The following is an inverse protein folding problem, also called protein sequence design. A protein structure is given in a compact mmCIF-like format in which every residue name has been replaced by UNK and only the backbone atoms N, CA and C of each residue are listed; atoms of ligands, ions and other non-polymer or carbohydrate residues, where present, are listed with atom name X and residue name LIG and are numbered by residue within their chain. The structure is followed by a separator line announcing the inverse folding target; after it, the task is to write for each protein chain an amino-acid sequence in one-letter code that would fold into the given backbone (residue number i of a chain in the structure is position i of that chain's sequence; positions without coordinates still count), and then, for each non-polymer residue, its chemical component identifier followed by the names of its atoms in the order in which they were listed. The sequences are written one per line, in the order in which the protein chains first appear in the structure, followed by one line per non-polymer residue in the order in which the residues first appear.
data_IF_392273181106
#
_entry.id   IF_392273181106
#
_cell.length_a   1.000
_cell.length_b   1.000
_cell.length_c   1.000
_cell.angle_alpha   90.00
_cell.angle_beta   90.00
_cell.angle_gamma   90.00
#
_symmetry.space_group_name_H-M   'P 1'
#
loop_
_entity.id
_entity.type
_entity.pdbx_description
1 polymer ?
#
# COMPACT_ATOMS: atom_id res chain seq x y z
N UNK A 1 22.50 0.89 6.60
CA UNK A 1 22.73 0.79 5.45
C UNK A 1 21.55 2.09 4.53
N UNK A 2 22.44 2.47 3.11
CA UNK A 2 21.47 3.47 2.45
C UNK A 2 21.37 2.34 1.62
N UNK A 3 20.25 1.50 0.93
CA UNK A 3 19.26 0.72 0.20
C UNK A 3 18.47 1.55 -0.79
N UNK A 4 18.59 2.99 -0.70
CA UNK A 4 17.43 3.35 -1.30
C UNK A 4 18.48 4.61 -1.45
N UNK A 5 19.69 5.16 -1.78
CA UNK A 5 20.00 6.25 -1.41
C UNK A 5 19.80 6.95 -3.15
N UNK A 6 19.77 7.78 -2.77
CA UNK A 6 19.53 8.63 -4.13
C UNK A 6 18.00 8.39 -4.95
N UNK A 7 17.00 7.11 -4.35
CA UNK A 7 15.93 6.99 -5.45
C UNK A 7 15.00 7.96 -4.63
N UNK A 8 14.56 8.28 -5.96
CA UNK A 8 12.35 9.13 -5.70
C UNK A 8 12.04 8.34 -6.02
N UNK A 9 11.19 8.15 -4.31
CA UNK A 9 9.66 7.04 -4.24
C UNK A 9 8.54 7.82 -4.17
N UNK A 10 7.59 6.92 -4.62
CA UNK A 10 6.15 7.58 -3.91
C UNK A 10 5.51 6.94 -3.02
N UNK A 11 5.03 6.84 -1.92
CA UNK A 11 4.17 5.85 -0.81
C UNK A 11 2.57 6.17 -0.95
N UNK A 12 2.14 5.82 -1.95
CA UNK A 12 0.30 6.34 -1.42
C UNK A 12 -0.09 5.92 0.26
N UNK A 13 -0.95 6.92 0.64
CA UNK A 13 -1.75 6.44 1.97
C UNK A 13 -0.31 6.50 3.46
N UNK A 14 0.45 7.88 2.84
CA UNK A 14 1.92 7.74 3.40
C UNK A 14 1.57 9.10 4.81
N UNK A 15 0.49 8.65 5.33
CA UNK A 15 0.09 9.63 6.66
C UNK A 15 -0.31 8.63 8.38
N UNK A 16 -0.67 7.30 7.97
CA UNK A 16 -0.33 6.48 8.88
C UNK A 16 0.03 4.96 8.67
N UNK A 17 -0.11 4.28 9.48
CA UNK A 17 0.55 2.85 9.37
C UNK A 17 1.21 2.49 8.81
N UNK A 18 1.37 1.70 7.76
CA UNK A 18 1.80 1.00 7.13
C UNK A 18 2.54 1.82 6.35
N UNK A 19 1.88 2.99 5.45
CA UNK A 19 2.72 3.76 4.45
C UNK A 19 3.54 4.57 5.41
N UNK A 20 3.18 5.49 6.71
CA UNK A 20 4.02 6.57 7.62
C UNK A 20 5.10 5.75 7.79
N UNK A 21 4.98 4.58 8.03
CA UNK A 21 6.33 3.69 8.83
C UNK A 21 7.29 3.31 7.42
N UNK A 22 6.55 3.31 6.59
CA UNK A 22 7.43 3.00 5.36
C UNK A 22 8.29 3.90 4.73
N UNK A 23 7.37 5.56 4.66
CA UNK A 23 7.87 6.63 4.26
C UNK A 23 9.36 6.87 5.41
N UNK A 24 9.15 6.67 6.71
CA UNK A 24 9.99 6.93 7.65
C UNK A 24 11.25 6.00 7.25
N UNK A 25 10.71 4.22 6.80
CA UNK A 25 12.23 3.38 6.49
C UNK A 25 12.52 4.10 5.05
N UNK A 26 11.69 4.82 4.16
CA UNK A 26 12.86 4.71 2.90
C UNK A 26 13.79 6.01 3.08
N UNK A 27 13.62 7.47 3.97
CA UNK A 27 13.99 8.06 4.28
C UNK A 27 15.54 7.52 5.23
N UNK A 28 15.19 7.11 6.11
CA UNK A 28 16.54 6.32 6.75
C UNK A 28 17.22 5.53 5.96
N UNK A 29 17.26 5.08 4.67
CA UNK A 29 17.87 3.79 3.71
C UNK A 29 18.14 5.12 2.59
N UNK A 30 18.03 6.66 2.95
CA UNK A 30 18.25 7.90 1.49
C UNK A 30 17.57 8.40 0.62
N UNK A 31 15.97 7.81 0.86
CA UNK A 31 15.62 7.81 -0.53
C UNK A 31 14.81 9.79 -0.27
N UNK A 32 15.20 10.04 -1.60
CA UNK A 32 13.65 11.13 -1.91
C UNK A 32 11.86 10.81 -1.82
N UNK A 33 11.63 11.03 -0.62
CA UNK A 33 9.95 10.25 -0.51
C UNK A 33 8.62 11.71 -0.59
N UNK A 34 7.91 11.05 -1.61
CA UNK A 34 6.98 11.59 -1.74
C UNK A 34 5.93 10.56 -0.90
N UNK A 35 4.91 11.70 -0.36
CA UNK A 35 3.60 10.89 -0.01
C UNK A 35 2.34 11.68 -0.14
N UNK A 36 0.98 10.59 0.05
CA UNK A 36 -0.11 11.20 -0.36
C UNK A 36 -1.11 10.91 0.47
N UNK A 37 -2.08 11.60 0.68
CA UNK A 37 -3.53 11.44 1.67
C UNK A 37 -4.30 12.39 1.83
N UNK A 38 -5.44 12.15 2.39
CA UNK A 38 -6.51 12.79 1.78
C UNK A 38 -6.93 13.77 3.21
N UNK A 39 -6.33 13.37 4.00
CA UNK A 39 -6.45 14.52 5.38
C UNK A 39 -5.59 15.76 5.55
N UNK A 40 -5.88 16.96 5.60
CA UNK A 40 -4.89 18.26 5.52
C UNK A 40 -4.17 17.87 7.21
N UNK A 41 -5.18 17.70 8.38
CA UNK A 41 -4.06 17.38 9.48
C UNK A 41 -3.67 16.45 9.53
N UNK A 42 -3.90 15.08 8.93
CA UNK A 42 -2.85 14.40 9.06
C UNK A 42 -1.39 14.43 8.07
N UNK A 43 -1.87 15.21 6.68
CA UNK A 43 -0.33 15.36 6.16
C UNK A 43 -0.17 16.49 7.01
N UNK A 44 -0.45 17.38 7.52
CA UNK A 44 0.45 18.22 8.42
C UNK A 44 1.19 17.49 9.63
N UNK A 45 0.57 16.27 10.46
CA UNK A 45 1.38 15.42 11.05
C UNK A 45 2.43 14.89 10.75
N UNK A 46 2.19 14.16 9.56
CA UNK A 46 3.23 13.16 8.88
C UNK A 46 4.56 14.71 8.28
N UNK A 47 4.23 15.54 7.77
CA UNK A 47 5.25 16.76 7.63
C UNK A 47 5.85 16.86 8.88
N UNK A 48 5.38 16.83 9.73
CA UNK A 48 6.24 17.40 11.56
C UNK A 48 7.04 15.82 11.38
N UNK A 49 6.24 14.57 11.40
CA UNK A 49 7.02 13.46 12.02
C UNK A 49 7.81 12.44 10.95
N UNK A 50 8.19 13.48 9.91
CA UNK A 50 8.88 12.69 8.19
C UNK A 50 10.02 14.14 8.04
N UNK A 51 9.80 15.25 8.56
CA UNK A 51 10.81 16.59 8.30
C UNK A 51 10.29 17.18 6.78
N UNK A 52 11.15 18.24 6.55
CA UNK A 52 10.49 19.49 5.83
C UNK A 52 10.99 19.07 4.51
N UNK A 53 12.04 17.73 3.95
CA UNK A 53 12.14 17.24 2.39
C UNK A 53 11.50 16.37 1.85
N UNK A 54 10.11 16.05 2.87
CA UNK A 54 9.54 14.90 1.96
C UNK A 54 7.87 16.07 1.41
N UNK A 55 8.14 15.46 0.20
CA UNK A 55 6.71 16.21 -1.00
C UNK A 55 5.68 15.18 -0.43
N UNK A 56 4.64 16.44 -0.40
CA UNK A 56 3.78 15.73 0.37
C UNK A 56 2.11 15.98 -0.66
N UNK A 57 1.37 15.64 -1.18
CA UNK A 57 0.73 15.76 -2.17
C UNK A 57 -0.65 15.41 -1.29
N UNK A 58 -2.03 16.36 -1.19
CA UNK A 58 -2.92 15.86 -1.06
C UNK A 58 -4.17 15.50 -1.89
N UNK A 59 -4.38 14.14 -2.00
CA UNK A 59 -4.71 13.34 -3.37
C UNK A 59 -6.21 12.27 -2.82
N UNK A 60 -6.80 12.15 -3.32
CA UNK A 60 -7.88 10.89 -2.99
C UNK A 60 -7.28 9.84 -4.04
N UNK A 61 -7.45 8.84 -3.38
CA UNK A 61 -6.45 7.79 -4.02
C UNK A 61 -7.71 6.79 -5.26
N UNK A 62 -9.48 7.18 -4.77
CA UNK A 62 -10.33 6.98 -5.94
C UNK A 62 -10.88 7.41 -6.74
N UNK A 63 -10.32 8.90 -6.87
CA UNK A 63 -10.48 10.22 -8.02
C UNK A 63 -9.10 9.72 -9.22
N UNK A 64 -9.85 9.70 -10.36
CA UNK A 64 -8.73 9.54 -11.72
C UNK A 64 -7.86 10.52 -11.90
N UNK A 65 -8.56 11.82 -11.90
CA UNK A 65 -8.03 13.26 -12.08
C UNK A 65 -6.75 13.55 -10.78
N UNK A 66 -6.90 12.93 -9.76
CA UNK A 66 -6.00 13.02 -8.54
C UNK A 66 -4.97 12.11 -8.86
N UNK A 67 -5.15 10.73 -9.75
CA UNK A 67 -3.64 9.93 -10.54
C UNK A 67 -2.94 11.01 -10.95
N UNK A 68 -3.86 11.63 -11.87
CA UNK A 68 -3.07 12.43 -13.11
C UNK A 68 -2.12 13.46 -12.44
N UNK A 69 -3.17 14.41 -11.78
CA UNK A 69 -2.11 15.19 -10.79
C UNK A 69 -1.06 15.23 -9.65
N UNK A 70 -1.14 13.95 -9.23
CA UNK A 70 -0.06 13.45 -8.68
C UNK A 70 1.65 12.93 -9.29
N UNK A 71 0.70 12.40 -10.74
CA UNK A 71 1.91 12.37 -11.71
C UNK A 71 2.92 13.78 -11.92
N UNK A 72 1.90 14.52 -12.55
CA UNK A 72 2.12 15.89 -12.52
C UNK A 72 2.89 16.44 -11.77
N UNK A 73 2.83 16.71 -10.78
CA UNK A 73 3.47 17.06 -9.27
C UNK A 73 4.75 16.49 -8.85
N UNK A 74 4.83 15.10 -9.06
CA UNK A 74 6.03 14.21 -8.92
C UNK A 74 6.68 14.44 -10.42
N UNK A 75 6.33 14.28 -11.63
CA UNK A 75 7.21 14.93 -12.55
C UNK A 75 8.15 15.89 -12.75
N UNK A 76 6.95 17.51 -11.72
CA UNK A 76 8.05 18.53 -11.80
C UNK A 76 8.93 18.75 -10.45
N UNK A 77 8.24 17.80 -9.77
CA UNK A 77 10.05 17.65 -8.03
C UNK A 77 10.44 16.85 -8.15
N UNK A 78 10.08 15.50 -9.18
CA UNK A 78 11.62 14.48 -8.90
C UNK A 78 12.03 14.53 -10.30
N UNK A 79 11.46 14.69 -11.17
CA UNK A 79 11.79 14.11 -12.98
C UNK A 79 11.34 12.68 -13.49
N UNK A 80 11.69 11.77 -12.37
CA UNK A 80 11.52 10.34 -12.48
C UNK A 80 11.63 10.45 -11.28
N UNK A 81 11.02 8.32 -11.26
CA UNK A 81 10.54 8.27 -9.90
C UNK A 81 11.16 6.60 -10.27
N UNK A 82 11.99 5.58 -9.02
CA UNK A 82 12.77 4.73 -8.76
C UNK A 82 11.62 3.83 -8.28
N UNK A 83 11.06 3.76 -7.32
CA UNK A 83 9.94 3.10 -6.58
C UNK A 83 8.78 3.87 -6.06
N UNK A 84 7.58 3.51 -6.78
CA UNK A 84 6.49 3.07 -6.33
C UNK A 84 5.46 1.77 -4.77
N UNK A 85 5.39 2.46 -4.14
CA UNK A 85 4.54 2.15 -2.82
C UNK A 85 2.62 2.81 -3.18
N UNK A 86 2.30 1.36 -3.80
CA UNK A 86 0.39 2.06 -3.90
C UNK A 86 0.25 0.97 -2.77
N UNK A 87 -0.16 1.70 -1.70
CA UNK A 87 -0.61 1.65 -0.31
C UNK A 87 -2.22 1.82 -0.09
N UNK A 88 -2.37 3.24 -0.72
CA UNK A 88 -3.35 4.15 -0.06
C UNK A 88 -4.43 2.76 -0.33
N UNK A 89 -4.99 2.68 0.71
CA UNK A 89 -6.91 1.65 1.00
C UNK A 89 -7.97 1.69 1.93
N UNK A 90 -8.54 0.94 1.68
CA UNK A 90 -10.06 0.94 2.89
C UNK A 90 -10.39 -0.22 2.84
N UNK A 91 -10.69 -0.45 4.41
CA UNK A 91 -11.34 -1.94 4.56
C UNK A 91 -12.79 -1.76 5.35
N UNK A 92 -13.27 -2.01 4.26
CA UNK A 92 -14.98 -1.64 4.53
C UNK A 92 -15.73 -3.57 4.90
N UNK A 93 -16.12 -3.93 5.40
CA UNK A 93 -16.62 -5.24 6.26
C UNK A 93 -17.70 -5.46 6.45
N UNK A 94 -18.43 -5.88 5.43
CA UNK A 94 -20.41 -6.00 5.22
C UNK A 94 -20.90 -7.41 4.95
N UNK A 95 -21.63 -7.80 5.95
CA UNK A 95 -22.79 -9.15 5.36
C UNK A 95 -22.96 -8.61 3.59
N UNK A 96 -23.02 -9.79 2.70
CA UNK A 96 -23.59 -9.21 1.98
C UNK A 96 -24.53 -8.74 1.53
N UNK A 97 -25.19 -8.94 1.47
CA UNK A 97 -26.72 -8.38 1.72
C UNK A 97 -27.18 -7.05 1.98
N UNK A 98 -25.83 -6.09 2.91
CA UNK A 98 -25.75 -5.05 3.25
C UNK A 98 -25.00 -4.25 2.24
N UNK A 99 -24.32 -4.62 0.99
CA UNK A 99 -23.47 -3.99 0.23
C UNK A 99 -24.40 -3.15 -1.19
N UNK A 100 -24.39 -2.05 -1.08
CA UNK A 100 -24.68 -0.92 -1.92
C UNK A 100 -24.23 -0.93 -3.10
N UNK A 101 -24.83 -0.92 -4.35
CA UNK A 101 -23.69 -0.07 -5.72
C UNK A 101 -22.87 1.13 -5.31
N UNK A 102 -23.14 1.97 -4.67
CA UNK A 102 -22.54 2.90 -4.27
C UNK A 102 -21.11 2.98 -3.58
N UNK A 103 -21.19 2.06 -2.28
CA UNK A 103 -20.18 1.25 -1.30
C UNK A 103 -19.46 0.34 -1.76
N UNK A 104 -19.98 -0.45 -3.02
CA UNK A 104 -19.06 -1.58 -3.86
C UNK A 104 -18.42 -0.44 -4.56
N UNK A 105 -19.07 0.48 -5.50
CA UNK A 105 -18.20 1.94 -6.51
C UNK A 105 -16.88 2.43 -5.50
N UNK A 106 -17.07 2.56 -4.12
CA UNK A 106 -16.47 3.23 -3.46
C UNK A 106 -15.09 2.98 -2.84
N UNK A 107 -15.52 1.31 -2.94
CA UNK A 107 -14.09 0.46 -2.51
C UNK A 107 -13.48 0.06 -3.96
N UNK A 108 -14.02 -0.49 -5.35
CA UNK A 108 -13.31 -0.48 -5.91
C UNK A 108 -12.60 0.96 -6.29
N UNK A 109 -13.09 2.09 -6.25
CA UNK A 109 -12.60 2.98 -7.20
C UNK A 109 -11.50 3.36 -6.31
N UNK A 110 -11.59 2.98 -4.43
CA UNK A 110 -10.09 3.51 -3.77
C UNK A 110 -9.24 1.95 -3.78
N UNK A 111 -9.24 0.51 -3.99
CA UNK A 111 -8.50 0.16 -3.70
C UNK A 111 -8.01 -0.79 -5.05
N UNK A 112 -8.80 -0.87 -6.22
CA UNK A 112 -8.24 -1.31 -7.19
C UNK A 112 -8.13 -0.35 -8.76
N UNK A 113 -9.26 0.63 -8.77
CA UNK A 113 -9.27 1.38 -9.97
C UNK A 113 -8.10 2.65 -9.91
N UNK A 114 -8.36 3.17 -8.65
CA UNK A 114 -7.23 4.21 -8.45
C UNK A 114 -5.76 3.76 -8.65
N UNK A 115 -5.81 2.78 -7.86
CA UNK A 115 -4.14 2.32 -7.93
C UNK A 115 -4.01 2.01 -9.58
N UNK A 116 -4.66 1.15 -10.63
CA UNK A 116 -4.39 0.91 -11.99
C UNK A 116 -4.31 2.26 -12.68
N UNK A 117 -5.23 3.51 -12.38
CA UNK A 117 -4.42 4.80 -12.88
C UNK A 117 -3.74 5.24 -12.65
N UNK A 118 -3.40 5.22 -11.21
CA UNK A 118 -2.08 5.88 -10.36
C UNK A 118 -0.96 5.41 -11.66
N UNK A 119 -0.61 3.53 -11.42
CA UNK A 119 0.31 3.22 -12.12
C UNK A 119 0.48 3.74 -13.43
N UNK A 120 -0.55 3.33 -14.27
CA UNK A 120 -0.75 4.40 -15.68
C UNK A 120 -0.23 5.53 -15.89
N UNK A 121 -0.99 6.55 -14.73
CA UNK A 121 0.11 7.78 -15.06
C UNK A 121 1.39 7.99 -14.69
N UNK A 122 1.71 6.98 -13.97
CA UNK A 122 3.23 6.70 -13.57
C UNK A 122 4.43 6.80 -14.53
N UNK A 123 3.91 5.53 -15.07
CA UNK A 123 4.80 4.59 -16.22
C UNK A 123 5.19 5.60 -17.21
N UNK A 124 5.16 6.64 -17.34
CA UNK A 124 6.39 7.39 -18.12
C UNK A 124 7.12 8.07 -17.12
N UNK A 125 6.90 8.32 -15.97
CA UNK A 125 8.02 8.53 -14.74
C UNK A 125 8.84 7.80 -14.54
N UNK A 126 8.43 6.54 -14.43
CA UNK A 126 9.35 5.41 -13.73
C UNK A 126 10.90 5.35 -14.52
N UNK A 127 11.75 5.07 -13.55
CA UNK A 127 12.96 4.90 -14.13
C UNK A 127 13.24 3.82 -14.76
N UNK A 128 14.36 3.11 -15.35
CA UNK A 128 14.81 2.11 -16.11
C UNK A 128 16.49 1.91 -15.23
N UNK A 129 16.07 1.07 -14.17
CA UNK A 129 15.22 -0.01 -13.55
C UNK A 129 14.44 1.20 -12.66
N UNK A 130 13.05 -0.03 -12.48
CA UNK A 130 12.44 1.12 -11.52
C UNK A 130 11.47 0.03 -10.58
N UNK A 131 10.83 0.03 -9.69
CA UNK A 131 10.26 -1.08 -8.61
C UNK A 131 8.46 -0.35 -8.58
N UNK A 132 7.32 -1.33 -9.05
CA UNK A 132 6.42 -1.16 -8.24
C UNK A 132 6.44 -2.15 -7.55
N UNK A 133 5.91 -1.67 -6.09
CA UNK A 133 4.92 -2.42 -4.77
C UNK A 133 3.05 -2.18 -5.08
N UNK A 134 2.60 -2.91 -4.83
CA UNK A 134 1.48 -3.08 -4.60
C UNK A 134 0.96 -3.63 -3.10
N UNK A 135 0.40 -2.86 -2.54
CA UNK A 135 -0.61 -3.62 -1.25
C UNK A 135 -1.83 -4.68 -1.92
N UNK A 136 -1.14 -5.83 -1.95
CA UNK A 136 -2.36 -6.73 -1.57
C UNK A 136 -2.71 -7.05 -0.03
N UNK A 137 -3.28 -8.37 0.32
CA UNK A 137 -3.86 -9.15 1.42
C UNK A 137 -3.98 -10.10 1.72
N UNK A 138 -3.81 -10.74 2.53
CA UNK A 138 -3.99 -12.23 2.76
C UNK A 138 -5.53 -12.52 2.86
N UNK A 139 -6.48 -11.83 2.78
CA UNK A 139 -7.60 -11.82 2.46
C UNK A 139 -7.55 -12.16 1.19
N UNK A 140 -6.77 -11.82 0.21
CA UNK A 140 -6.86 -12.48 -1.33
C UNK A 140 -6.70 -13.77 -1.50
N UNK A 141 -6.89 -14.72 -0.50
CA UNK A 141 -6.34 -16.13 -0.06
C UNK A 141 -7.03 -16.79 1.20
N UNK A 142 -7.99 -15.88 1.31
CA UNK A 142 -9.04 -16.73 2.82
C UNK A 142 -10.12 -16.56 1.91
N UNK A 143 -11.32 -17.26 2.49
CA UNK A 143 -12.89 -17.04 2.63
C UNK A 143 -13.57 -16.58 3.59
N UNK A 144 -12.60 -15.20 4.39
CA UNK A 144 -13.65 -14.98 5.29
C UNK A 144 -14.62 -13.86 5.01
N UNK A 145 -15.82 -14.27 5.98
CA UNK A 145 -17.48 -13.41 5.78
C UNK A 145 -17.33 -12.32 5.99
N UNK A 146 -17.83 -11.02 5.19
CA UNK A 146 -17.72 -9.66 5.04
C UNK A 146 -16.36 -8.97 4.62
N UNK A 147 -15.82 -9.71 3.78
CA UNK A 147 -14.71 -9.42 3.13
C UNK A 147 -14.87 -9.12 1.32
N UNK A 148 -15.84 -9.65 1.09
CA UNK A 148 -16.19 -9.60 -0.64
C UNK A 148 -15.75 -8.88 -1.67
N UNK A 149 -15.84 -7.89 -1.28
CA UNK A 149 -15.33 -6.46 -1.98
C UNK A 149 -14.08 -6.06 -1.85
N UNK A 150 -13.33 -6.03 -0.76
CA UNK A 150 -12.06 -6.11 -0.51
C UNK A 150 -11.08 -6.83 -0.76
N UNK A 151 -11.58 -8.46 -0.45
CA UNK A 151 -10.91 -9.53 -1.09
C UNK A 151 -10.70 -9.61 -2.80
N UNK A 152 -11.67 -9.13 -3.16
CA UNK A 152 -11.38 -9.17 -4.56
C UNK A 152 -10.91 -8.19 -5.18
N UNK A 153 -10.74 -7.11 -4.64
CA UNK A 153 -10.07 -5.94 -4.88
C UNK A 153 -8.55 -5.98 -4.89
N UNK A 154 -7.69 -6.64 -3.39
CA UNK A 154 -6.55 -6.83 -3.06
C UNK A 154 -6.36 -8.37 -4.02
N UNK A 155 -6.94 -9.19 -4.15
CA UNK A 155 -6.93 -10.65 -5.54
C UNK A 155 -6.66 -9.87 -6.79
N UNK A 156 -7.37 -8.68 -7.29
CA UNK A 156 -6.96 -7.66 -8.66
C UNK A 156 -5.85 -7.35 -8.11
N UNK A 157 -5.50 -6.99 -6.99
CA UNK A 157 -4.08 -6.02 -7.01
C UNK A 157 -3.08 -7.22 -7.82
N UNK A 158 -3.14 -8.80 -7.10
CA UNK A 158 -1.93 -9.40 -7.29
C UNK A 158 -1.77 -9.63 -8.36
N UNK A 159 -3.07 -10.16 -9.31
CA UNK A 159 -3.14 -10.50 -10.66
C UNK A 159 -2.41 -9.08 -11.75
N UNK A 160 -2.80 -7.88 -11.14
CA UNK A 160 -2.25 -6.87 -12.06
C UNK A 160 -0.49 -6.70 -11.69
N UNK A 161 0.08 -7.12 -10.83
CA UNK A 161 1.15 -6.92 -10.73
C UNK A 161 2.01 -7.92 -11.48
N UNK A 162 1.10 -9.02 -11.67
CA UNK A 162 1.83 -9.74 -12.83
C UNK A 162 1.84 -9.41 -14.49
N UNK A 163 0.40 -8.91 -14.37
CA UNK A 163 0.05 -8.21 -16.02
C UNK A 163 1.39 -6.88 -16.27
N UNK A 164 1.77 -6.36 -15.01
CA UNK A 164 2.44 -5.22 -15.51
C UNK A 164 3.87 -5.32 -15.59
N UNK A 165 4.14 -6.48 -14.98
CA UNK A 165 5.64 -6.68 -14.92
C UNK A 165 5.65 -7.76 -16.23
N UNK A 166 4.70 -8.35 -17.26
CA UNK A 166 5.19 -9.06 -17.74
C UNK A 166 4.78 -8.01 -19.26
N UNK A 167 4.46 -6.80 -18.93
CA UNK A 167 4.43 -6.02 -19.57
C UNK A 167 5.82 -4.72 -19.25
N UNK A 168 5.85 -4.11 -18.33
CA UNK A 168 7.27 -3.62 -18.34
C UNK A 168 8.71 -4.21 -17.66
N UNK A 169 8.95 -5.85 -17.87
CA UNK A 169 10.02 -6.13 -17.20
C UNK A 169 11.50 -5.37 -18.74
N UNK A 170 10.27 -5.71 -19.83
CA UNK A 170 11.58 -5.30 -20.85
C UNK A 170 12.20 -3.69 -20.57
N UNK A 171 11.72 -2.97 -19.77
CA UNK A 171 12.68 -1.66 -19.41
C UNK A 171 13.00 -1.70 -17.97
N UNK A 172 13.30 -3.09 -17.40
CA UNK A 172 13.67 -3.11 -16.46
C UNK A 172 12.98 -2.82 -14.79
N UNK A 173 11.65 -2.90 -15.35
CA UNK A 173 10.55 -2.46 -14.22
C UNK A 173 9.78 -3.22 -13.89
N UNK A 174 9.64 -3.34 -12.46
CA UNK A 174 9.47 -4.61 -11.40
C UNK A 174 8.02 -4.38 -11.40
N UNK A 175 7.21 -5.07 -10.83
CA UNK A 175 5.82 -4.85 -10.15
C UNK A 175 5.75 -6.16 -9.47
N UNK A 176 5.49 -6.08 -7.80
CA UNK A 176 5.38 -6.75 -7.05
C UNK A 176 4.25 -6.51 -6.07
N UNK A 177 3.89 -7.43 -5.33
CA UNK A 177 2.60 -7.11 -4.21
C UNK A 177 3.57 -7.84 -2.60
N UNK A 178 2.77 -7.00 -1.98
CA UNK A 178 3.47 -7.40 -0.26
C UNK A 178 1.65 -7.81 0.31
N UNK A 179 1.57 -8.52 0.74
CA UNK A 179 0.66 -8.95 1.17
C UNK A 179 0.68 -8.84 2.73
N UNK A 180 0.23 -8.28 3.52
CA UNK A 180 0.21 -7.99 5.04
C UNK A 180 -1.19 -9.44 5.59
N UNK A 181 -0.89 -9.94 6.72
CA UNK A 181 -1.53 -10.35 7.53
C UNK A 181 -2.24 -9.18 8.53
N UNK A 182 -2.78 -9.52 9.49
CA UNK A 182 -3.56 -8.66 10.94
C UNK A 182 -1.77 -7.67 11.32
N UNK A 183 -1.82 -6.17 11.05
CA UNK A 183 -1.12 -5.02 11.48
C UNK A 183 -1.86 -4.40 12.18
N UNK A 184 -1.24 -4.28 13.37
CA UNK A 184 -1.72 -3.13 14.35
C UNK A 184 -1.12 -1.66 13.41
N UNK A 185 -2.53 -1.24 13.25
CA UNK A 185 -2.59 0.36 12.88
C UNK A 185 -3.49 0.65 12.82
N UNK A 186 -3.09 2.02 12.84
CA UNK A 186 -5.58 2.91 12.94
C UNK A 186 -6.06 2.46 12.41
N UNK A 187 -5.98 1.93 11.33
CA UNK A 187 -6.80 1.54 10.37
C UNK A 187 -8.30 0.55 11.38
N UNK A 188 -7.56 -0.15 12.47
CA UNK A 188 -8.49 -0.68 13.80
C UNK A 188 -9.59 0.50 14.32
N UNK A 189 -8.99 1.35 14.55
CA UNK A 189 -9.63 2.16 15.22
C UNK A 189 -10.84 2.70 14.56
N UNK A 190 -10.83 2.86 13.04
CA UNK A 190 -11.80 3.39 11.81
C UNK A 190 -13.13 2.66 11.96
N UNK A 191 -12.83 1.30 12.80
CA UNK A 191 -14.25 0.33 12.55
C UNK A 191 -15.45 0.28 13.16
N UNK A 192 -15.48 1.72 14.22
CA UNK A 192 -16.49 1.98 14.79
C UNK A 192 -16.76 1.59 16.08
N UNK A 193 -16.24 0.34 16.48
CA UNK A 193 -16.35 -0.55 17.38
C UNK A 193 -16.42 0.08 18.99
N UNK A 194 -16.83 0.04 19.75
CA UNK A 194 -16.72 0.03 21.03
C UNK A 194 -15.38 -0.63 21.95
N UNK A 195 -14.95 -0.07 22.47
CA UNK A 195 -13.56 -1.05 23.43
C UNK A 195 -13.71 -2.18 23.83
N UNK A 196 -14.77 -2.70 24.61
CA UNK A 196 -14.65 -4.05 24.54
C UNK A 196 -14.72 -4.91 23.45
N UNK A 197 -15.73 -4.48 22.70
CA UNK A 197 -15.77 -4.67 21.00
C UNK A 197 -14.52 -4.70 20.32
N UNK A 198 -14.15 -4.05 20.38
CA UNK A 198 -12.19 -4.08 19.65
C UNK A 198 -11.69 -4.96 20.22
N UNK A 199 -11.44 -5.03 21.64
CA UNK A 199 -10.53 -6.08 22.13
C UNK A 199 -11.10 -7.62 22.03
N UNK A 200 -12.42 -7.57 21.95
CA UNK A 200 -12.64 -9.18 21.25
C UNK A 200 -12.78 -9.36 20.50
N UNK A 201 -12.64 -8.37 19.24
CA UNK A 201 -12.25 -8.51 17.91
C UNK A 201 -10.99 -8.79 17.63
N UNK A 202 -9.98 -8.26 18.50
CA UNK A 202 -8.21 -8.39 18.22
C UNK A 202 -8.15 -9.51 18.70
N UNK A 203 -8.67 -9.92 20.09
CA UNK A 203 -8.33 -11.08 20.33
C UNK A 203 -8.50 -12.65 19.66
N UNK A 204 -9.87 -12.42 19.09
CA UNK A 204 -10.54 -13.50 17.91
C UNK A 204 -9.43 -13.33 16.05
N UNK A 205 -8.76 -12.15 16.22
CA UNK A 205 -8.11 -12.01 14.95
C UNK A 205 -6.13 -13.01 15.58
N UNK A 206 -6.33 -12.33 16.77
CA UNK A 206 -4.87 -12.88 17.01
C UNK A 206 -4.88 -14.44 17.21
N UNK A 207 -6.13 -14.73 17.71
CA UNK A 207 -6.21 -16.32 17.31
C UNK A 207 -6.50 -17.30 16.67
N UNK A 208 -6.55 -16.30 15.10
CA UNK A 208 -6.33 -17.13 13.37
C UNK A 208 -4.67 -16.56 13.39
N UNK A 209 -3.77 -16.11 14.06
CA UNK A 209 -2.31 -15.58 13.53
C UNK A 209 -1.66 -17.23 14.04
N UNK A 210 -0.64 -17.44 13.75
CA UNK A 210 -0.21 -18.83 14.34
C UNK A 210 1.20 -18.17 15.21
N UNK A 211 1.67 -17.11 14.53
CA UNK A 211 2.72 -16.22 15.42
C UNK A 211 1.86 -15.31 16.68
N UNK A 212 0.43 -15.66 17.00
CA UNK A 212 -0.04 -15.49 18.41
C UNK A 212 0.16 -13.87 18.77
N UNK A 213 0.09 -12.77 17.65
CA UNK A 213 0.64 -11.31 17.62
C UNK A 213 -0.47 -10.74 16.66
N UNK A 214 -0.94 -9.58 16.51
CA UNK A 214 -0.50 -8.60 15.03
C UNK A 214 1.10 -8.15 14.49
N UNK A 215 1.04 -8.29 13.65
CA UNK A 215 2.29 -7.72 12.79
C UNK A 215 2.37 -6.54 13.19
N UNK A 216 3.78 -5.25 13.00
CA UNK A 216 3.84 -4.16 13.33
C UNK A 216 3.80 -3.75 11.58
N UNK A 217 3.62 -2.12 11.79
CA UNK A 217 3.51 -1.51 10.54
C UNK A 217 5.38 -1.40 9.91
N UNK A 218 6.25 -1.64 10.87
CA UNK A 218 7.81 -1.38 10.36
C UNK A 218 8.41 -3.23 9.97
N UNK A 219 7.38 -4.12 10.78
CA UNK A 219 8.13 -5.18 9.78
C UNK A 219 7.58 -5.27 8.53
N UNK A 220 6.51 -4.49 7.58
CA UNK A 220 5.64 -4.45 6.70
C UNK A 220 6.62 -3.68 6.10
N UNK A 221 6.90 -2.02 6.50
CA UNK A 221 8.23 -1.92 5.49
C UNK A 221 9.58 -1.83 5.61
N UNK A 222 9.85 -2.90 6.34
CA UNK A 222 11.18 -3.32 6.13
C UNK A 222 11.43 -4.06 4.86
N UNK A 223 10.20 -4.93 4.25
CA UNK A 223 9.97 -5.83 3.25
C UNK A 223 9.59 -4.73 2.01
N UNK A 224 8.93 -3.84 2.25
CA UNK A 224 9.04 -2.80 1.33
C UNK A 224 9.77 -2.34 0.55
N UNK A 225 11.25 -1.73 1.50
CA UNK A 225 12.35 -1.32 1.05
C UNK A 225 13.11 -2.79 0.76
N UNK A 226 13.17 -3.69 0.84
CA UNK A 226 13.83 -5.14 0.06
C UNK A 226 13.04 -5.10 -1.12
N UNK A 227 11.59 -4.74 -1.35
CA UNK A 227 10.87 -4.96 -3.00
C UNK A 227 11.24 -3.77 -3.25
N UNK A 228 11.66 -2.04 -3.02
CA UNK A 228 12.01 -1.21 -3.63
C UNK A 228 13.58 -0.90 -3.91
N UNK A 229 14.66 -2.14 -3.40
CA UNK A 229 15.73 -2.31 -3.39
C UNK A 229 16.05 -2.92 -4.56
N UNK A 230 17.60 -2.89 -4.72
CA UNK A 230 18.26 -3.57 -6.09
C UNK A 230 18.87 -4.64 -5.42
N UNK A 231 18.55 -5.24 -4.47
CA UNK A 231 18.22 -6.96 -4.11
C UNK A 231 17.73 -7.60 -4.02
N UNK A 232 16.65 -7.62 -4.89
CA UNK A 232 15.53 -8.03 -5.20
C UNK A 232 15.13 -8.28 -6.47
N UNK A 233 16.25 -8.20 -7.40
CA UNK A 233 16.22 -7.71 -8.72
C UNK A 233 15.39 -8.95 -10.10
N UNK A 234 15.84 -10.20 -8.89
CA UNK A 234 14.97 -11.34 -9.85
C UNK A 234 13.55 -11.36 -8.95
N UNK A 235 12.94 -10.59 -8.39
CA UNK A 235 11.81 -11.01 -8.11
C UNK A 235 10.82 -9.95 -9.18
N UNK A 236 9.97 -10.83 -10.28
CA UNK A 236 9.32 -9.98 -10.80
C UNK A 236 7.83 -11.10 -11.10
N UNK A 237 6.88 -10.04 -10.66
CA UNK A 237 5.51 -10.47 -10.84
C UNK A 237 5.02 -11.32 -9.58
N UNK A 238 5.55 -11.74 -8.73
CA UNK A 238 5.39 -12.39 -7.53
C UNK A 238 4.91 -11.17 -5.98
N UNK A 239 4.37 -12.25 -4.98
CA UNK A 239 3.87 -12.12 -4.06
C UNK A 239 4.75 -11.99 -2.66
N UNK A 240 4.88 -11.67 -1.76
CA UNK A 240 5.34 -11.55 -0.29
C UNK A 240 4.31 -11.71 0.39
N UNK A 241 3.92 -12.86 1.19
CA UNK A 241 3.01 -12.54 2.36
C UNK A 241 3.61 -12.58 3.52
N UNK A 242 3.27 -11.76 4.32
CA UNK A 242 4.04 -11.26 5.87
C UNK A 242 2.71 -11.51 6.61
N UNK A 243 2.03 -12.47 7.13
CA UNK A 243 0.94 -12.88 8.12
C UNK A 243 0.77 -13.71 9.46
N UNK A 244 2.08 -13.51 9.65
CA UNK A 244 2.29 -14.40 10.96
C UNK A 244 1.75 -16.07 10.81
N UNK A 245 1.92 -16.44 9.46
CA UNK A 245 1.53 -17.57 9.01
C UNK A 245 0.01 -17.97 8.82
N UNK A 246 -0.66 -16.92 8.77
CA UNK A 246 -2.01 -16.74 8.73
C UNK A 246 -3.12 -17.28 7.69
N UNK A 247 -2.39 -17.57 6.74
CA UNK A 247 -2.45 -18.39 5.34
C UNK A 247 -2.43 -19.79 5.02
N UNK A 248 -1.81 -20.30 6.22
CA UNK A 248 -1.12 -21.69 5.91
C UNK A 248 -1.89 -22.21 7.03
N UNK A 249 -3.16 -22.12 7.51
CA UNK A 249 -3.61 -22.52 8.71
C UNK A 249 -4.97 -23.25 8.08
#
# INVERSE_FOLDING_TARGET
MHRLRNKATLITGGTSGIGLATARRFLEEGARVAITGTNEGRLEEARKTLGDNVLIIAADAGSVAAQEDIARQLGAAFGKLDAVFVNAGIVDLRPLADWSEAAFDRSVAIDLKGPYFLVKALVPLLSNPASIILSGSVNAHMGMAGTHVYSLAKAGMISLARTLSGELIGRGIRANVISPGPIDTPLNDKLGLGPAETKARANAVVGMVPAGRFGTAEEIANAVVFLASDECRFMVGSEMLIDGGMNIM
#
